data_IF_225655008234
#
_entry.id   IF_225655008234
#
_cell.length_a   1.000
_cell.length_b   1.000
_cell.length_c   1.000
_cell.angle_alpha   90.00
_cell.angle_beta   90.00
_cell.angle_gamma   90.00
#
_symmetry.space_group_name_H-M   'P 1'
#
loop_
_entity.id
_entity.type
_entity.pdbx_description
1 polymer ?
#
# COMPACT_ATOMS: atom_id res chain seq x y z
N UNK A 1 -13.71 18.19 15.17
CA UNK A 1 -12.54 17.55 15.15
C UNK A 1 -11.86 18.30 14.53
N UNK A 2 -10.97 19.43 14.88
CA UNK A 2 -10.33 20.61 14.38
C UNK A 2 -8.94 19.21 13.47
N UNK A 3 -8.44 20.46 12.73
CA UNK A 3 -6.88 19.84 11.36
C UNK A 3 -5.85 19.30 12.75
N UNK A 4 -5.78 20.25 13.62
CA UNK A 4 -4.54 20.14 14.48
C UNK A 4 -4.95 18.97 15.42
N UNK A 5 -6.06 18.73 15.51
CA UNK A 5 -6.61 17.09 16.65
C UNK A 5 -6.13 16.14 15.64
N UNK A 6 -6.36 16.27 14.01
CA UNK A 6 -6.84 15.26 13.19
C UNK A 6 -5.64 15.05 12.64
N UNK A 7 -4.37 15.99 13.11
CA UNK A 7 -2.62 15.93 12.73
C UNK A 7 -2.34 15.12 13.49
N UNK A 8 -2.76 15.15 14.85
CA UNK A 8 -1.85 14.48 16.07
C UNK A 8 -2.21 12.86 16.15
N UNK A 9 -4.00 12.72 15.88
CA UNK A 9 -3.90 11.61 16.53
C UNK A 9 -3.87 10.77 15.14
N UNK A 10 -3.67 10.86 14.15
CA UNK A 10 -4.22 9.92 12.61
C UNK A 10 -2.64 10.34 11.55
N UNK A 11 -2.15 11.26 11.85
CA UNK A 11 -0.76 11.23 11.28
C UNK A 11 0.10 10.44 11.22
N UNK A 12 0.73 9.61 12.49
CA UNK A 12 1.03 8.13 11.74
C UNK A 12 1.01 7.43 11.11
N UNK A 13 -0.53 6.95 11.21
CA UNK A 13 -1.15 6.75 9.93
C UNK A 13 -1.31 6.94 8.88
N UNK A 14 -1.71 8.04 9.27
CA UNK A 14 -1.17 8.50 7.16
C UNK A 14 0.04 8.62 6.91
N UNK A 15 1.22 8.87 7.25
CA UNK A 15 2.28 8.84 6.83
C UNK A 15 2.72 7.32 6.57
N UNK A 16 1.83 6.48 7.10
CA UNK A 16 2.57 4.87 7.29
C UNK A 16 1.92 4.36 5.97
N UNK A 17 0.11 5.02 6.15
CA UNK A 17 -0.18 4.78 4.68
C UNK A 17 0.47 5.04 3.23
N UNK A 18 0.43 6.16 2.82
CA UNK A 18 1.52 6.86 1.87
C UNK A 18 3.01 6.12 2.07
N UNK A 19 3.95 5.65 2.59
CA UNK A 19 4.90 5.61 2.74
C UNK A 19 4.79 3.90 2.06
N UNK A 20 3.72 3.29 2.78
CA UNK A 20 3.68 1.67 2.25
C UNK A 20 3.27 1.65 0.73
N UNK A 21 2.88 2.25 -0.02
CA UNK A 21 2.38 2.61 -1.14
C UNK A 21 3.80 3.79 -2.15
N UNK A 22 4.24 3.86 -1.56
CA UNK A 22 5.36 5.45 -2.48
C UNK A 22 6.54 4.44 -2.03
N UNK A 23 7.05 4.05 -0.78
CA UNK A 23 7.94 3.81 -1.20
C UNK A 23 9.24 4.74 0.03
N UNK A 24 9.45 5.95 -1.08
CA UNK A 24 10.13 6.92 -0.91
C UNK A 24 10.14 8.58 0.35
N UNK A 25 10.91 8.49 0.76
CA UNK A 25 10.66 9.39 2.32
C UNK A 25 9.85 11.01 1.94
N UNK A 26 10.16 11.28 1.01
CA UNK A 26 10.28 12.93 0.45
C UNK A 26 8.89 12.67 -0.17
N UNK A 27 8.80 12.01 -1.03
CA UNK A 27 7.28 11.76 -1.84
C UNK A 27 5.96 11.85 -0.75
N UNK A 28 6.17 10.70 0.29
CA UNK A 28 5.47 10.70 1.36
C UNK A 28 5.17 11.91 2.13
N UNK A 29 6.43 12.49 2.77
CA UNK A 29 6.28 13.89 3.42
C UNK A 29 5.34 14.89 2.08
N UNK A 30 5.83 15.24 1.42
CA UNK A 30 4.70 15.95 -0.03
C UNK A 30 3.09 15.47 0.28
N UNK A 31 3.01 14.29 0.19
CA UNK A 31 1.47 13.76 0.21
C UNK A 31 0.97 14.05 1.13
N UNK A 32 1.53 13.40 1.97
CA UNK A 32 0.92 13.67 3.89
C UNK A 32 0.57 15.17 4.02
N UNK A 33 1.54 15.80 3.56
CA UNK A 33 0.78 17.67 3.51
C UNK A 33 -0.43 17.80 2.88
N UNK A 34 0.00 17.65 1.74
CA UNK A 34 -1.19 17.63 1.21
C UNK A 34 -2.60 16.67 1.37
N UNK A 35 -2.80 15.88 2.06
CA UNK A 35 -3.96 15.46 2.54
C UNK A 35 -4.45 15.90 3.77
N UNK A 36 -3.60 16.26 4.77
CA UNK A 36 -4.04 17.35 5.78
C UNK A 36 -4.57 18.50 4.88
N UNK A 37 -3.98 19.32 4.30
CA UNK A 37 -4.23 20.33 3.73
C UNK A 37 -6.37 20.13 3.22
N UNK A 38 -6.19 19.44 2.48
CA UNK A 38 -7.43 18.71 1.92
C UNK A 38 -8.50 18.90 3.18
N UNK A 39 -7.99 17.99 4.10
CA UNK A 39 -8.93 17.64 5.19
C UNK A 39 -9.07 18.79 5.84
N UNK A 40 -8.19 19.78 6.55
CA UNK A 40 -8.30 21.12 6.94
C UNK A 40 -9.69 22.20 5.73
N UNK A 41 -9.51 21.93 5.04
CA UNK A 41 -10.34 22.66 3.78
C UNK A 41 -12.05 22.15 3.50
N UNK A 42 -11.85 20.68 3.75
CA UNK A 42 -12.92 19.90 3.38
C UNK A 42 -13.56 20.52 4.87
N UNK A 43 -12.74 20.46 6.28
CA UNK A 43 -13.65 20.44 7.24
C UNK A 43 -14.01 21.64 7.68
N UNK A 44 -13.53 22.73 7.07
CA UNK A 44 -13.66 24.25 7.00
C UNK A 44 -14.60 24.57 6.70
N UNK A 45 -15.30 24.13 5.07
CA UNK A 45 -16.16 24.19 4.48
C UNK A 45 -17.41 23.53 4.79
N UNK A 46 -17.36 22.38 5.05
CA UNK A 46 -18.40 21.34 5.22
C UNK A 46 -19.02 21.18 6.62
N UNK A 47 -17.73 21.69 7.59
CA UNK A 47 -18.01 21.04 9.18
C UNK A 47 -17.46 20.33 9.23
N UNK A 48 -17.46 19.54 10.41
CA UNK A 48 -16.92 18.49 11.07
C UNK A 48 -17.25 17.01 10.17
N UNK A 49 -16.46 16.26 9.74
CA UNK A 49 -16.30 14.61 9.35
C UNK A 49 -17.18 14.03 9.95
N UNK A 50 -18.16 13.21 10.11
CA UNK A 50 -18.64 11.97 10.96
C UNK A 50 -17.45 10.70 11.45
N UNK A 51 -16.80 10.55 10.05
CA UNK A 51 -15.62 9.71 9.75
C UNK A 51 -14.37 10.16 9.28
N UNK A 52 -13.54 10.98 10.41
CA UNK A 52 -12.46 11.63 9.63
C UNK A 52 -11.31 10.77 9.60
N UNK A 53 -11.35 9.55 10.49
CA UNK A 53 -10.42 8.54 9.85
C UNK A 53 -10.72 7.69 8.62
N UNK A 54 -11.92 7.89 8.60
CA UNK A 54 -12.14 6.96 6.99
C UNK A 54 -11.48 7.80 5.58
N UNK A 55 -11.71 8.87 6.05
CA UNK A 55 -11.58 9.82 4.77
C UNK A 55 -10.36 10.46 4.95
N UNK A 56 -9.34 10.17 6.08
CA UNK A 56 -8.29 10.73 5.83
C UNK A 56 -7.55 9.48 5.05
N UNK A 57 -7.53 8.12 5.58
CA UNK A 57 -7.20 6.82 4.79
C UNK A 57 -7.34 6.89 3.31
N UNK A 58 -8.55 7.54 2.97
CA UNK A 58 -8.86 6.94 1.76
C UNK A 58 -8.53 8.36 0.91
N UNK A 59 -8.38 9.42 1.31
CA UNK A 59 -7.42 10.89 1.20
C UNK A 59 -6.08 10.39 0.50
N UNK A 60 -5.60 9.91 1.65
CA UNK A 60 -3.84 9.26 1.97
C UNK A 60 -3.76 8.54 0.28
N UNK A 61 -4.59 6.95 0.45
CA UNK A 61 -4.57 6.36 -0.38
C UNK A 61 -4.65 6.80 -1.29
N UNK A 62 -5.94 7.71 -2.28
CA UNK A 62 -6.08 8.23 -3.15
C UNK A 62 -5.36 9.27 -3.66
N UNK A 63 -4.34 10.02 -3.51
CA UNK A 63 -2.67 10.91 -3.45
C UNK A 63 -2.04 9.92 -3.71
N UNK A 64 -1.36 8.50 -2.97
CA UNK A 64 -0.46 8.02 -3.29
C UNK A 64 -0.92 7.23 -4.40
N UNK A 65 -1.81 6.78 -4.80
CA UNK A 65 -2.13 6.26 -6.36
C UNK A 65 -1.88 6.70 -7.35
N UNK A 66 -2.63 7.69 -6.89
CA UNK A 66 -2.42 9.33 -8.38
C UNK A 66 -0.96 10.24 -8.55
N UNK A 67 -0.39 10.00 -7.52
CA UNK A 67 0.98 9.80 -7.51
C UNK A 67 1.73 8.67 -8.52
N UNK A 68 1.72 7.85 -8.36
CA UNK A 68 1.78 6.57 -8.74
C UNK A 68 2.05 6.87 -10.38
N UNK A 69 0.21 6.70 -10.38
CA UNK A 69 0.29 6.62 -11.69
C UNK A 69 0.54 7.95 -12.94
N UNK A 70 1.27 9.64 -12.23
CA UNK A 70 1.55 9.95 -12.75
C UNK A 70 2.67 9.88 -13.20
N UNK A 71 3.46 9.29 -12.16
CA UNK A 71 4.96 8.92 -12.35
C UNK A 71 5.29 7.85 -13.18
N UNK A 72 4.53 7.09 -13.50
CA UNK A 72 4.30 5.69 -14.51
C UNK A 72 4.18 6.29 -15.78
N UNK A 73 3.06 7.91 -15.97
CA UNK A 73 2.71 8.21 -17.61
C UNK A 73 4.14 9.07 -17.81
N UNK A 74 4.88 9.85 -16.76
CA UNK A 74 5.70 10.38 -16.77
C UNK A 74 7.24 9.63 -17.04
N UNK A 75 7.16 8.39 -16.58
CA UNK A 75 8.59 7.32 -17.29
C UNK A 75 8.24 6.77 -18.11
N UNK A 76 7.12 6.63 -18.37
CA UNK A 76 6.28 6.15 -20.04
C UNK A 76 6.86 7.39 -21.13
N UNK A 77 6.96 8.40 -20.83
CA UNK A 77 7.95 9.38 -21.87
C UNK A 77 9.67 9.28 -22.04
N UNK A 78 9.83 8.82 -20.91
CA UNK A 78 11.19 8.83 -20.92
C UNK A 78 11.55 7.33 -20.75
N UNK A 79 12.21 7.10 -22.22
CA UNK A 79 12.67 5.69 -22.42
C UNK A 79 14.21 5.56 -21.32
N UNK A 80 14.04 4.89 -20.86
CA UNK A 80 15.17 4.19 -19.24
C UNK A 80 15.08 5.47 -18.52
N UNK A 81 14.85 5.41 -17.16
CA UNK A 81 14.58 5.72 -16.14
C UNK A 81 14.64 4.35 -15.16
N UNK A 82 15.67 4.02 -14.75
CA UNK A 82 16.09 3.40 -13.74
C UNK A 82 15.11 3.43 -12.63
N UNK A 83 14.71 2.47 -12.16
CA UNK A 83 13.70 2.85 -10.99
C UNK A 83 14.20 3.11 -9.68
N UNK A 84 14.52 4.30 -8.70
CA UNK A 84 14.87 4.37 -7.94
C UNK A 84 14.66 3.74 -6.84
N UNK A 85 14.88 2.61 -6.21
CA UNK A 85 14.87 1.61 -5.35
C UNK A 85 15.80 1.80 -4.18
N UNK A 86 16.01 2.96 -3.92
CA UNK A 86 16.53 3.26 -2.21
C UNK A 86 15.34 3.13 -1.47
N UNK A 87 15.16 2.50 -0.35
CA UNK A 87 14.52 2.60 1.11
C UNK A 87 15.43 1.67 1.89
N UNK A 88 15.95 2.35 2.69
CA UNK A 88 16.70 2.15 3.56
C UNK A 88 15.46 1.40 4.61
N UNK A 89 15.07 0.33 5.33
CA UNK A 89 14.27 -0.20 6.15
C UNK A 89 14.60 -0.01 7.62
N UNK A 90 14.08 0.66 8.43
CA UNK A 90 14.18 0.89 10.04
C UNK A 90 12.73 -0.33 10.52
N UNK A 91 13.73 -1.19 11.27
CA UNK A 91 13.60 -1.88 11.99
C UNK A 91 11.95 -2.46 12.74
N UNK A 92 11.81 -3.54 12.39
CA UNK A 92 10.57 -4.40 13.55
C UNK A 92 11.17 -5.76 13.04
N UNK A 93 12.13 -6.71 13.73
CA UNK A 93 12.53 -8.16 13.27
C UNK A 93 11.70 -9.21 13.17
N UNK A 94 12.18 -10.33 12.69
CA UNK A 94 11.51 -11.32 12.11
C UNK A 94 9.98 -11.48 11.89
N UNK A 95 9.28 -11.09 12.36
CA UNK A 95 7.31 -10.95 11.09
C UNK A 95 7.73 -10.25 10.48
N UNK A 96 8.58 -8.71 10.56
CA UNK A 96 8.54 -8.32 9.14
C UNK A 96 9.56 -8.80 7.74
N UNK A 97 10.14 -9.92 8.12
CA UNK A 97 10.89 -10.03 7.02
C UNK A 97 10.04 -10.59 5.64
N UNK A 98 9.03 -11.52 6.23
CA UNK A 98 8.07 -12.21 5.17
C UNK A 98 6.86 -11.20 4.81
N UNK A 99 6.46 -10.00 5.76
CA UNK A 99 5.77 -8.89 5.27
C UNK A 99 6.43 -8.19 4.81
N UNK A 100 7.57 -7.76 4.57
CA UNK A 100 8.39 -7.09 3.71
C UNK A 100 8.75 -7.31 2.33
N UNK A 101 8.96 -9.16 2.41
CA UNK A 101 8.89 -9.93 0.91
C UNK A 101 7.81 -10.08 0.25
N UNK A 102 6.31 -9.99 1.33
CA UNK A 102 4.82 -9.64 0.53
C UNK A 102 5.15 -8.08 0.13
N UNK A 103 5.42 -7.39 0.56
CA UNK A 103 5.64 -5.91 -0.04
C UNK A 103 5.95 -5.89 -1.01
N UNK A 104 7.80 -6.11 -1.10
CA UNK A 104 8.66 -6.24 -1.98
C UNK A 104 7.50 -7.08 -3.34
N UNK A 105 7.07 -8.00 -3.40
CA UNK A 105 6.70 -8.81 -4.26
C UNK A 105 4.99 -8.06 -4.70
N UNK A 106 4.18 -7.34 -3.78
CA UNK A 106 2.91 -6.60 -3.96
C UNK A 106 3.29 -5.45 -5.20
N UNK A 107 4.84 -5.17 -4.77
CA UNK A 107 5.47 -3.62 -6.16
C UNK A 107 5.51 -4.51 -7.88
N UNK A 108 5.65 -6.00 -7.51
CA UNK A 108 5.26 -6.30 -9.18
C UNK A 108 4.17 -6.77 -9.54
N UNK A 109 3.16 -6.97 -8.74
CA UNK A 109 1.57 -6.70 -9.35
C UNK A 109 1.30 -5.53 -10.29
N UNK A 110 0.24 -5.67 -10.89
CA UNK A 110 -0.49 -5.41 -12.00
C UNK A 110 -0.82 -3.97 -11.08
N UNK A 111 -0.74 -2.85 -11.20
CA UNK A 111 -1.23 -1.43 -10.66
C UNK A 111 -2.83 -2.03 -10.01
N UNK A 112 -3.82 -2.44 -10.49
CA UNK A 112 -4.92 -2.37 -10.02
C UNK A 112 -5.29 -3.73 -9.01
N UNK A 113 -4.63 -4.37 -8.99
CA UNK A 113 -4.05 -5.56 -8.11
C UNK A 113 -3.45 -5.35 -7.08
N UNK A 114 -2.03 -4.56 -7.21
CA UNK A 114 -1.49 -3.82 -6.08
C UNK A 114 -2.27 -2.85 -5.29
N UNK A 115 -3.26 -1.86 -5.91
CA UNK A 115 -4.18 -0.97 -5.19
C UNK A 115 -5.12 -2.14 -4.17
N UNK A 116 -5.45 -2.83 -5.11
CA UNK A 116 -6.58 -3.81 -4.03
C UNK A 116 -6.23 -4.50 -2.94
N UNK A 117 -4.86 -5.30 -2.92
CA UNK A 117 -4.37 -6.19 -2.30
C UNK A 117 -3.60 -4.99 -1.01
N UNK A 118 -3.04 -4.17 -1.22
CA UNK A 118 -2.84 -2.82 0.09
C UNK A 118 -4.09 -2.80 0.74
N UNK A 119 -4.88 -2.07 -0.21
CA UNK A 119 -6.57 -1.86 0.66
C UNK A 119 -6.67 -2.63 1.57
N UNK A 120 -6.90 -4.30 0.93
CA UNK A 120 -8.06 -5.37 1.61
C UNK A 120 -6.84 -5.83 2.96
N UNK A 121 -5.38 -6.44 2.70
CA UNK A 121 -4.35 -6.92 3.35
C UNK A 121 -3.81 -6.24 4.51
N UNK A 122 -3.11 -4.80 3.89
CA UNK A 122 -2.31 -3.90 5.08
C UNK A 122 -3.13 -2.55 5.89
N UNK A 123 -4.58 -2.79 4.84
CA UNK A 123 -5.63 -1.18 5.78
C UNK A 123 -6.56 -2.05 5.88
N UNK A 124 -6.76 -3.36 5.81
CA UNK A 124 -8.08 -3.95 6.28
C UNK A 124 -9.74 -3.44 5.85
N UNK A 125 -9.22 -2.84 4.43
CA UNK A 125 -10.87 -2.30 4.24
C UNK A 125 -11.98 -3.38 3.74
N UNK A 126 -12.75 -3.10 3.63
CA UNK A 126 -14.12 -3.98 3.05
C UNK A 126 -13.76 -3.63 1.67
N UNK A 127 -14.19 -4.71 0.87
CA UNK A 127 -14.56 -5.05 -0.83
C UNK A 127 -15.51 -3.13 -1.22
N UNK A 128 -16.10 -3.08 -0.16
CA UNK A 128 -17.28 -2.31 -0.57
C UNK A 128 -16.69 -1.14 -0.28
N UNK A 129 -15.93 -0.73 0.22
CA UNK A 129 -14.75 0.86 0.54
C UNK A 129 -13.84 0.65 -0.84
N UNK A 130 -13.12 -0.35 -1.11
CA UNK A 130 -12.27 -0.74 -1.56
C UNK A 130 -12.57 0.09 -3.27
N UNK A 131 -13.95 -0.31 -3.42
CA UNK A 131 -15.29 -0.25 -4.68
C UNK A 131 -15.63 0.89 -5.00
N UNK A 132 -15.55 1.75 -3.53
CA UNK A 132 -15.70 3.10 -3.75
C UNK A 132 -14.56 3.62 -3.52
N UNK A 133 -13.23 3.30 -3.37
CA UNK A 133 -11.83 4.05 -3.50
C UNK A 133 -11.17 4.15 -4.59
N UNK A 134 -11.29 2.72 -5.65
CA UNK A 134 -10.97 2.59 -7.14
C UNK A 134 -12.03 2.49 -7.97
N UNK A 135 -13.25 3.34 -7.60
CA UNK A 135 -14.03 3.39 -8.64
C UNK A 135 -14.34 2.00 -9.37
N UNK A 136 -14.76 1.16 -8.69
CA UNK A 136 -15.25 -0.43 -9.23
C UNK A 136 -16.38 -0.95 -8.64
N UNK A 137 -16.77 -1.85 -9.11
CA UNK A 137 -17.38 -3.25 -8.76
C UNK A 137 -16.95 -3.85 -7.26
N UNK A 138 -17.53 -3.95 -6.16
CA UNK A 138 -17.46 -4.91 -5.26
C UNK A 138 -17.27 -6.22 -5.69
N UNK A 139 -17.50 -6.57 -6.93
CA UNK A 139 -17.22 -8.25 -7.36
C UNK A 139 -15.57 -8.44 -7.87
N UNK A 140 -15.13 -6.75 -8.69
CA UNK A 140 -14.29 -6.68 -9.78
C UNK A 140 -13.14 -6.46 -8.37
N UNK A 141 -13.94 -5.85 -7.00
CA UNK A 141 -12.96 -5.71 -6.21
C UNK A 141 -11.83 -6.81 -5.62
N UNK A 142 -13.53 -7.68 -5.43
CA UNK A 142 -12.86 -8.97 -4.97
C UNK A 142 -12.23 -10.42 -5.65
N UNK A 143 -12.46 -9.86 -6.62
CA UNK A 143 -11.71 -10.88 -8.24
C UNK A 143 -10.03 -10.27 -8.60
N UNK A 144 -10.02 -9.00 -8.05
CA UNK A 144 -8.65 -8.50 -8.28
C UNK A 144 -7.84 -9.01 -6.90
N UNK A 145 -8.77 -8.70 -5.61
CA UNK A 145 -7.56 -9.41 -4.46
C UNK A 145 -7.70 -10.81 -4.55
N UNK A 146 -8.46 -11.42 -5.03
CA UNK A 146 -8.06 -12.61 -4.81
C UNK A 146 -7.11 -13.30 -6.20
N UNK A 147 -7.08 -12.67 -7.33
CA UNK A 147 -5.92 -12.80 -7.88
C UNK A 147 -4.47 -11.99 -7.65
N UNK A 148 -4.76 -10.78 -6.93
CA UNK A 148 -3.31 -10.32 -6.52
C UNK A 148 -2.90 -11.55 -5.63
N UNK A 149 -3.62 -12.15 -4.22
CA UNK A 149 -3.23 -12.95 -3.03
C UNK A 149 -2.91 -13.96 -4.00
N UNK A 150 -3.35 -14.76 -5.10
CA UNK A 150 -2.90 -15.93 -6.02
C UNK A 150 -1.25 -15.57 -6.09
N UNK A 151 -1.56 -14.86 -6.49
CA UNK A 151 -0.33 -14.55 -7.44
C UNK A 151 1.17 -14.09 -6.60
N UNK A 152 1.14 -13.73 -5.46
CA UNK A 152 2.13 -13.11 -4.43
C UNK A 152 2.57 -14.88 -3.93
N UNK A 153 1.11 -15.25 -3.42
CA UNK A 153 1.39 -16.97 -3.11
C UNK A 153 2.01 -17.72 -4.17
N UNK A 154 1.98 -17.70 -5.61
CA UNK A 154 2.66 -18.75 -6.49
C UNK A 154 4.56 -17.82 -6.39
N UNK A 155 4.73 -16.70 -6.15
CA UNK A 155 6.11 -16.00 -6.35
C UNK A 155 7.06 -16.63 -4.69
N UNK A 156 5.90 -16.66 -3.85
CA UNK A 156 6.26 -17.23 -2.38
C UNK A 156 7.06 -18.54 -2.47
N UNK A 157 6.25 -19.44 -2.86
CA UNK A 157 6.21 -20.78 -3.64
C UNK A 157 7.07 -21.43 -4.42
N UNK A 158 7.69 -20.02 -5.29
CA UNK A 158 8.90 -20.77 -6.18
C UNK A 158 9.86 -20.53 -5.98
N UNK A 159 10.39 -19.31 -4.96
CA UNK A 159 11.22 -19.06 -4.36
C UNK A 159 12.25 -19.80 -2.99
N UNK A 160 11.50 -20.87 -3.03
CA UNK A 160 11.94 -22.22 -1.65
C UNK A 160 12.59 -23.04 -3.32
N UNK A 161 13.66 -23.01 -3.04
CA UNK A 161 14.96 -24.65 -3.19
C UNK A 161 14.30 -24.98 -1.45
N UNK A 162 13.35 -26.32 -2.12
CA UNK A 162 13.56 -27.23 -1.04
C UNK A 162 14.77 -27.73 -0.17
N UNK A 163 15.16 -27.24 1.13
CA UNK A 163 16.10 -27.84 1.69
C UNK A 163 15.66 -29.29 2.58
N UNK A 164 16.49 -29.71 1.71
CA UNK A 164 16.58 -31.54 1.72
C UNK A 164 16.69 -31.72 3.30
N UNK A 165 15.95 -32.45 3.90
CA UNK A 165 16.44 -33.51 4.70
C UNK A 165 15.83 -34.81 4.39
N UNK A 166 15.77 -35.70 3.57
CA UNK A 166 15.80 -36.79 3.53
C UNK A 166 17.42 -37.68 3.94
N UNK A 167 17.61 -38.21 4.65
CA UNK A 167 18.45 -39.46 5.27
C UNK A 167 17.98 -40.26 5.38
N UNK A 168 17.64 -41.15 4.47
CA UNK A 168 17.52 -42.94 4.54
C UNK A 168 19.22 -43.09 5.55
N UNK A 169 18.51 -43.96 6.34
CA UNK A 169 19.33 -44.98 6.44
C UNK A 169 20.66 -45.14 6.20
N UNK A 170 21.67 -45.68 7.08
CA UNK A 170 22.36 -46.33 7.22
C UNK A 170 23.32 -46.65 8.32
N UNK A 171 22.84 -47.90 9.13
CA UNK A 171 24.03 -49.07 9.83
C UNK A 171 24.63 -48.46 10.87
N UNK A 172 23.96 -48.81 12.22
CA UNK A 172 25.17 -49.73 13.42
C UNK A 172 24.21 -50.63 14.17
#
# INVERSE_FOLDING_TARGET
MHAEQAIERFGPLVMSLIWRINGNHDETADLYQEVFVKFHETTSERGPLQQPKAWLCRTAINAALDFNRQRARFVSWSESAEKPHNWEANDVVENSLMVEKIRRLAVDLPERRREVFVLRYFQGCSFEQIARLLNCSPGAARAAAFQAAKQIRTWLTCDCPSATTSTKEANR
#
